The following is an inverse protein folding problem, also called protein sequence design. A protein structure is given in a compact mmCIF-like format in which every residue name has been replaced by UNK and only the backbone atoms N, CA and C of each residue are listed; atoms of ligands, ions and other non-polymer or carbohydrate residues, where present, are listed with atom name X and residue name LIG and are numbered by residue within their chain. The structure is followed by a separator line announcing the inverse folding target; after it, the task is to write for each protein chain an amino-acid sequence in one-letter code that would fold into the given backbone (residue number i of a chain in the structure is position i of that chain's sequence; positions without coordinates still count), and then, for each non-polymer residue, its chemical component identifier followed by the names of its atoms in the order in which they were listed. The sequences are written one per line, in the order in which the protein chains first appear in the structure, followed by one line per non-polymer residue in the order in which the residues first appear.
data_IF_029260117478
#
_entry.id   IF_029260117478
#
_cell.length_a   1.000
_cell.length_b   1.000
_cell.length_c   1.000
_cell.angle_alpha   90.00
_cell.angle_beta   90.00
_cell.angle_gamma   90.00
#
_symmetry.space_group_name_H-M   'P 1'
#
loop_
_entity.id
_entity.type
_entity.pdbx_description
1 polymer ?
#
# COMPACT_ATOMS: atom_id res chain seq x y z
N UNK A 1 0.57 14.32 -4.54
CA UNK A 1 -0.35 14.76 -5.32
C UNK A 1 -1.19 13.65 -5.60
N UNK A 2 -0.79 12.88 -6.43
CA UNK A 2 -1.40 11.32 -7.50
C UNK A 2 -1.12 10.01 -6.39
N UNK A 3 -0.59 10.39 -5.33
CA UNK A 3 -0.80 9.08 -4.13
C UNK A 3 -1.35 9.53 -2.82
N UNK A 4 -1.76 10.83 -2.71
CA UNK A 4 -3.03 11.30 -2.17
C UNK A 4 -4.43 10.57 -2.74
N UNK A 5 -4.46 10.98 -3.87
CA UNK A 5 -5.52 10.15 -4.53
C UNK A 5 -5.99 8.74 -4.77
N UNK A 6 -4.23 7.48 -4.79
CA UNK A 6 -3.96 6.48 -4.58
C UNK A 6 -4.45 6.16 -2.82
N UNK A 7 -4.04 6.55 -2.01
CA UNK A 7 -4.20 6.49 -0.69
C UNK A 7 -6.23 6.33 -0.15
N UNK A 8 -6.70 7.82 -1.28
CA UNK A 8 -7.91 7.40 -0.69
C UNK A 8 -8.65 6.21 -2.01
N UNK A 9 -8.09 5.65 -2.69
CA UNK A 9 -8.54 4.73 -3.34
C UNK A 9 -8.08 3.27 -2.46
N UNK A 10 -6.88 3.05 -1.93
CA UNK A 10 -6.37 1.99 -0.84
C UNK A 10 -7.66 1.92 0.33
N UNK A 11 -7.98 2.91 0.79
CA UNK A 11 -8.99 2.47 2.29
C UNK A 11 -9.95 1.61 1.87
N UNK A 12 -10.96 1.96 1.06
CA UNK A 12 -11.72 0.81 0.63
C UNK A 12 -11.19 -0.50 0.41
N UNK A 13 -9.85 -0.45 0.04
CA UNK A 13 -9.33 -1.81 -0.41
C UNK A 13 -9.04 -2.56 0.95
N UNK A 14 -8.58 -2.11 1.67
CA UNK A 14 -7.96 -2.05 3.13
C UNK A 14 -9.26 -2.72 4.15
N UNK A 15 -10.10 -1.86 3.76
CA UNK A 15 -11.72 -2.45 4.16
C UNK A 15 -11.89 -2.98 4.10
N UNK A 16 -12.15 -3.91 2.38
CA UNK A 16 -12.62 -5.05 2.09
C UNK A 16 -11.97 -6.40 2.48
N UNK A 17 -10.54 -6.15 2.73
CA UNK A 17 -9.23 -6.99 2.90
C UNK A 17 -9.72 -7.67 4.52
N UNK A 18 -10.25 -6.04 5.70
CA UNK A 18 -10.69 -6.41 6.89
C UNK A 18 -11.87 -7.33 6.71
N UNK A 19 -12.97 -7.31 6.01
CA UNK A 19 -14.24 -7.67 6.04
C UNK A 19 -13.79 -9.20 5.85
N UNK A 20 -12.79 -9.61 4.87
CA UNK A 20 -12.28 -10.62 4.53
C UNK A 20 -11.71 -11.77 5.87
N UNK A 21 -11.00 -10.42 6.21
CA UNK A 21 -10.22 -11.12 7.44
C UNK A 21 -11.43 -11.79 8.54
N UNK A 22 -12.69 -10.74 8.81
CA UNK A 22 -13.43 -11.03 9.97
C UNK A 22 -14.36 -12.89 9.26
N UNK A 23 -14.32 -12.49 8.00
CA UNK A 23 -14.93 -14.02 7.79
C UNK A 23 -14.32 -15.10 7.11
N UNK A 24 -13.36 -14.96 6.88
CA UNK A 24 -12.15 -15.92 6.20
C UNK A 24 -11.43 -16.41 6.81
N UNK A 25 -10.47 -15.63 7.74
CA UNK A 25 -9.54 -15.97 8.24
C UNK A 25 -9.42 -17.25 9.90
N UNK A 26 -8.44 -18.03 9.39
CA UNK A 26 -8.71 -18.98 10.30
C UNK A 26 -7.38 -18.14 12.20
N UNK A 27 -6.99 -17.24 12.08
CA UNK A 27 -6.21 -16.43 13.02
C UNK A 27 -7.20 -15.21 13.29
N UNK A 28 -7.98 -14.99 14.47
CA UNK A 28 -8.59 -13.81 15.09
C UNK A 28 -7.53 -12.80 14.82
N UNK A 29 -6.06 -12.95 15.54
CA UNK A 29 -5.67 -11.53 15.34
C UNK A 29 -5.30 -10.63 14.05
N UNK A 30 -5.79 -11.61 13.13
CA UNK A 30 -5.74 -10.68 11.64
C UNK A 30 -6.21 -9.85 11.53
N UNK A 31 -7.08 -9.40 11.96
CA UNK A 31 -8.40 -8.49 12.14
C UNK A 31 -7.53 -7.42 12.59
N UNK A 32 -7.05 -7.57 14.28
CA UNK A 32 -6.04 -6.17 14.55
C UNK A 32 -4.98 -5.88 13.73
N UNK A 33 -4.63 -6.41 13.08
CA UNK A 33 -3.52 -5.98 12.34
C UNK A 33 -4.12 -5.29 11.19
N UNK A 34 -5.05 -5.72 10.46
CA UNK A 34 -5.68 -4.89 9.89
C UNK A 34 -6.00 -3.62 9.66
N UNK A 35 -6.62 -3.73 11.12
CA UNK A 35 -7.64 -2.38 11.43
C UNK A 35 -6.51 -1.23 11.81
N UNK A 36 -5.51 -1.93 12.35
CA UNK A 36 -4.33 -0.83 12.73
C UNK A 36 -4.25 -0.35 11.60
N UNK A 37 -3.49 -1.14 10.25
CA UNK A 37 -3.02 -0.61 8.76
C UNK A 37 -4.48 0.39 8.45
N UNK A 38 -5.59 0.42 8.60
CA UNK A 38 -6.82 1.06 8.44
C UNK A 38 -7.12 2.42 9.25
N UNK A 39 -6.76 2.30 10.49
CA UNK A 39 -6.87 3.21 11.08
C UNK A 39 -5.39 4.21 10.74
N UNK A 40 -4.35 3.69 10.40
CA UNK A 40 -3.32 4.64 10.05
C UNK A 40 -3.48 5.31 8.94
N UNK A 41 -4.08 4.56 7.93
CA UNK A 41 -4.46 5.38 7.07
C UNK A 41 -5.22 6.91 6.87
N UNK A 42 -6.14 7.43 8.28
CA UNK A 42 -6.74 8.17 8.49
C UNK A 42 -5.67 9.54 8.93
N UNK A 43 -4.90 8.93 9.81
CA UNK A 43 -3.39 9.33 9.66
C UNK A 43 -2.73 10.50 8.67
N UNK A 44 -2.86 9.67 7.76
CA UNK A 44 -1.83 9.74 6.10
C UNK A 44 -2.89 10.61 5.91
N UNK A 45 -4.13 10.43 5.90
CA UNK A 45 -5.02 11.22 4.62
C UNK A 45 -4.70 12.82 5.43
N UNK A 46 -4.76 13.12 6.85
CA UNK A 46 -4.68 13.84 7.29
C UNK A 46 -2.78 14.56 7.27
N UNK A 47 -2.08 13.79 7.15
CA UNK A 47 -1.03 14.66 6.90
C UNK A 47 -0.22 14.42 5.55
N UNK A 48 -1.31 13.77 4.29
CA UNK A 48 -1.49 14.59 3.18
C UNK A 48 -1.99 16.49 2.43
N UNK A 49 -3.00 16.38 3.73
CA UNK A 49 -3.66 17.68 3.49
C UNK A 49 -3.13 18.37 4.14
N UNK A 50 -2.52 18.47 5.29
CA UNK A 50 -1.45 19.04 6.20
C UNK A 50 -0.11 19.62 4.80
N UNK A 51 0.52 18.49 4.79
CA UNK A 51 1.42 18.90 3.28
C UNK A 51 1.30 19.90 2.20
N UNK A 52 0.07 18.75 1.38
CA UNK A 52 -0.58 19.58 0.35
C UNK A 52 -0.96 21.22 0.67
N UNK A 53 -1.58 21.82 2.03
CA UNK A 53 -1.02 22.98 2.32
C UNK A 53 0.04 23.57 2.67
N UNK A 54 1.23 23.09 3.08
CA UNK A 54 2.56 23.85 3.12
C UNK A 54 3.54 23.77 1.66
N UNK A 55 2.92 23.22 0.79
CA UNK A 55 3.30 23.00 -0.64
C UNK A 55 2.25 23.72 -1.77
N UNK A 56 1.39 24.55 -1.36
CA UNK A 56 0.47 25.77 -1.85
C UNK A 56 -0.16 23.97 -3.15
N UNK A 57 -0.50 23.00 -2.64
CA UNK A 57 -0.66 22.00 -3.76
C UNK A 57 -2.18 22.28 -3.79
N UNK A 58 -3.62 22.64 -4.88
CA UNK A 58 -4.55 22.08 -4.27
C UNK A 58 -5.14 20.44 -5.06
N UNK A 59 -5.64 19.59 -4.10
CA UNK A 59 -5.60 18.49 -3.82
C UNK A 59 -6.93 18.33 -4.69
N UNK A 60 -8.21 19.14 -4.98
CA UNK A 60 -9.23 18.52 -5.62
C UNK A 60 -8.65 19.34 -7.41
N UNK A 61 -8.03 19.79 -7.50
CA UNK A 61 -7.87 19.93 -8.69
C UNK A 61 -6.82 19.43 -9.46
N UNK A 62 -6.28 18.10 -8.90
CA UNK A 62 -5.18 17.18 -9.63
C UNK A 62 -5.90 16.40 -10.07
N UNK A 63 -5.52 15.86 -11.44
CA UNK A 63 -6.37 15.19 -12.44
C UNK A 63 -5.42 13.57 -12.00
N UNK A 64 -6.25 12.26 -11.77
CA UNK A 64 -5.53 11.47 -11.81
C UNK A 64 -4.55 11.10 -13.63
N UNK A 65 -3.31 10.94 -12.94
CA UNK A 65 -2.81 10.07 -14.41
C UNK A 65 -3.62 8.84 -14.56
N UNK A 66 -2.83 8.19 -16.08
CA UNK A 66 -3.76 7.15 -16.42
C UNK A 66 -2.89 5.85 -15.57
N UNK A 67 -1.74 5.88 -15.40
CA UNK A 67 -1.14 4.87 -14.53
C UNK A 67 -1.79 4.68 -13.07
N UNK A 68 -2.30 5.82 -12.33
CA UNK A 68 -2.76 6.10 -11.06
C UNK A 68 -4.44 5.55 -11.22
N UNK A 69 -4.92 5.77 -12.22
CA UNK A 69 -6.19 5.47 -12.82
C UNK A 69 -6.00 3.32 -13.06
N UNK A 70 -5.50 3.24 -13.70
CA UNK A 70 -4.92 1.51 -13.94
C UNK A 70 -4.72 1.27 -12.56
N UNK A 71 -3.82 1.64 -11.57
CA UNK A 71 -3.43 1.08 -10.06
C UNK A 71 -4.84 1.49 -8.88
N UNK A 72 -5.72 2.18 -9.38
CA UNK A 72 -7.04 2.44 -8.73
C UNK A 72 -8.19 1.50 -9.10
N UNK A 73 -8.17 0.89 -10.71
CA UNK A 73 -9.03 0.27 -11.06
C UNK A 73 -8.68 -1.26 -10.47
N UNK A 74 -7.44 -1.63 -10.66
CA UNK A 74 -6.61 -2.94 -10.24
C UNK A 74 -7.02 -2.76 -8.27
N UNK A 75 -6.99 -2.17 -7.62
CA UNK A 75 -7.53 -2.15 -5.97
C UNK A 75 -9.00 -2.73 -5.84
N UNK A 76 -9.51 -2.07 -7.09
CA UNK A 76 -11.40 -2.43 -7.24
C UNK A 76 -12.03 -3.71 -7.73
N UNK A 77 -10.51 -4.05 -8.92
CA UNK A 77 -10.70 -5.61 -8.98
C UNK A 77 -10.40 -6.50 -7.69
N UNK A 78 -9.55 -6.49 -6.79
CA UNK A 78 -8.96 -6.93 -5.15
C UNK A 78 -10.53 -7.16 -4.46
N UNK A 79 -11.28 -6.10 -4.65
CA UNK A 79 -12.35 -6.12 -3.62
C UNK A 79 -13.73 -7.26 -4.00
N UNK A 80 -13.72 -7.78 -5.18
CA UNK A 80 -14.36 -8.85 -5.74
C UNK A 80 -14.60 -9.56 -4.65
N UNK A 81 -15.86 -9.99 -4.78
CA UNK A 81 -16.14 -11.17 -3.65
C UNK A 81 -15.52 -13.01 -4.18
N UNK A 82 -14.83 -13.06 -5.31
CA UNK A 82 -14.19 -13.98 -6.07
C UNK A 82 -12.90 -14.49 -5.72
N UNK A 83 -12.33 -12.82 -5.38
CA UNK A 83 -10.91 -12.64 -4.67
C UNK A 83 -10.19 -13.55 -3.13
N UNK A 84 -9.78 -14.07 -3.38
CA UNK A 84 -9.99 -15.19 -2.03
C UNK A 84 -9.01 -14.06 -1.18
N UNK A 85 -9.39 -14.77 -0.20
CA UNK A 85 -8.51 -13.57 1.31
C UNK A 85 -7.19 -13.90 1.05
N UNK A 86 -6.64 -15.06 0.71
CA UNK A 86 -4.57 -14.95 0.65
C UNK A 86 -4.72 -14.27 -0.84
N UNK A 87 -5.12 -13.88 -1.67
CA UNK A 87 -4.55 -13.31 -2.76
C UNK A 87 -4.94 -11.99 -2.16
N UNK A 88 -6.07 -11.31 -1.61
CA UNK A 88 -6.08 -9.98 -1.63
C UNK A 88 -5.04 -9.57 -0.46
N UNK A 89 -4.81 -10.27 0.51
CA UNK A 89 -3.62 -10.30 1.56
C UNK A 89 -2.16 -10.12 1.05
N UNK A 90 -2.18 -11.06 0.11
CA UNK A 90 -0.69 -10.79 -0.72
C UNK A 90 -0.56 -9.48 -1.40
N UNK A 91 -1.48 -9.01 -2.54
CA UNK A 91 -1.43 -7.34 -2.78
C UNK A 91 -1.30 -6.22 -1.67
N UNK A 92 -2.04 -6.67 -0.11
CA UNK A 92 -1.84 -5.87 0.57
C UNK A 92 -0.51 -5.55 1.38
N UNK A 93 -0.23 -6.45 1.36
CA UNK A 93 1.62 -6.97 1.87
C UNK A 93 1.81 -5.86 0.86
N UNK A 94 2.44 -6.48 -0.08
CA UNK A 94 3.34 -6.12 -1.21
C UNK A 94 3.38 -4.29 -1.11
N UNK A 95 1.97 -4.07 -1.38
CA UNK A 95 2.12 -2.42 -1.40
C UNK A 95 2.75 -1.75 -0.29
N UNK A 96 2.45 -2.61 0.53
CA UNK A 96 2.90 -1.60 1.80
C UNK A 96 4.49 -1.72 2.13
N UNK A 97 5.30 -3.25 1.31
CA UNK A 97 6.35 -3.35 1.68
C UNK A 97 6.91 -3.25 0.60
N UNK A 98 6.72 -1.96 -0.20
CA UNK A 98 7.18 -1.65 -1.39
C UNK A 98 7.49 -0.16 -0.88
N UNK A 99 7.16 0.29 0.33
CA UNK A 99 6.95 1.85 0.68
C UNK A 99 7.73 1.84 1.50
N UNK A 100 7.66 0.41 1.90
CA UNK A 100 8.98 0.68 3.59
C UNK A 100 10.07 0.38 3.14
N UNK A 101 10.35 -0.59 1.67
CA UNK A 101 11.44 -0.87 1.49
C UNK A 101 11.90 0.56 1.11
N UNK A 102 11.49 1.33 -0.16
CA UNK A 102 11.45 2.26 -0.58
C UNK A 102 11.93 3.50 0.19
N UNK A 103 11.41 3.88 1.82
CA UNK A 103 11.70 4.76 2.28
C UNK A 103 12.76 4.45 3.37
N UNK A 104 13.08 3.18 3.69
CA UNK A 104 14.15 2.87 4.71
C UNK A 104 15.27 2.98 4.22
N UNK A 105 15.64 3.23 2.91
CA UNK A 105 16.79 3.39 1.99
C UNK A 105 16.84 4.97 2.54
N UNK A 106 15.80 5.74 2.39
CA UNK A 106 15.89 7.38 2.56
C UNK A 106 16.29 7.23 3.88
N UNK A 107 16.59 7.32 4.66
CA UNK A 107 16.55 6.97 6.59
C UNK A 107 18.18 6.35 6.21
N UNK A 108 18.81 5.78 5.45
CA UNK A 108 20.45 5.42 5.45
C UNK A 108 21.53 6.65 5.82
N UNK A 109 22.65 6.49 6.27
CA UNK A 109 23.00 7.33 7.47
C UNK A 109 23.81 8.44 6.11
N UNK A 110 24.09 7.58 4.59
CA UNK A 110 24.75 8.22 3.75
C UNK A 110 23.06 9.30 2.37
N UNK A 111 22.18 8.87 3.25
CA UNK A 111 21.34 8.73 2.05
C UNK A 111 21.20 10.65 1.79
N UNK A 112 20.88 11.40 0.83
CA UNK A 112 21.02 12.64 0.58
C UNK A 112 19.68 13.15 0.42
N UNK A 113 18.82 12.68 1.27
CA UNK A 113 17.40 12.87 1.42
C UNK A 113 17.15 14.66 2.16
N UNK A 114 16.15 15.74 1.27
CA UNK A 114 16.33 16.89 1.73
C UNK A 114 15.72 16.90 2.91
N UNK A 115 15.86 18.07 3.39
CA UNK A 115 15.49 17.98 4.69
C UNK A 115 13.98 18.41 4.74
N UNK A 116 13.33 19.16 3.53
CA UNK A 116 11.58 19.05 3.59
C UNK A 116 10.70 17.65 3.41
N UNK A 117 11.50 16.82 2.82
CA UNK A 117 11.12 15.61 2.93
C UNK A 117 11.40 14.50 3.62
N UNK A 118 12.32 14.59 4.88
CA UNK A 118 12.81 13.89 5.70
C UNK A 118 11.31 13.15 6.27
N UNK A 119 10.22 13.87 7.19
CA UNK A 119 9.20 13.57 7.57
C UNK A 119 8.18 12.22 6.86
N UNK A 120 8.43 12.27 4.89
CA UNK A 120 7.80 11.53 4.76
C UNK A 120 8.62 10.46 4.71
N UNK A 121 9.85 9.91 4.76
CA UNK A 121 10.86 9.68 5.00
C UNK A 121 10.56 8.58 6.09
N UNK A 122 10.58 9.28 7.65
CA UNK A 122 10.42 8.90 8.97
C UNK A 122 8.77 7.93 8.56
N UNK A 123 8.19 8.36 7.86
CA UNK A 123 6.66 7.79 7.96
C UNK A 123 6.75 6.16 7.82
N UNK A 124 7.33 5.97 6.61
CA UNK A 124 7.28 4.71 5.78
C UNK A 124 8.53 4.16 6.00
N UNK A 125 9.66 4.73 6.14
CA UNK A 125 10.73 4.00 6.52
C UNK A 125 11.16 3.40 7.71
N UNK A 126 10.19 4.02 8.88
CA UNK A 126 10.14 3.42 10.39
C UNK A 126 10.75 2.15 10.47
N UNK A 127 11.03 2.02 11.48
CA UNK A 127 11.38 0.46 12.20
C UNK A 127 9.45 0.37 12.99
N UNK A 128 8.96 0.97 12.80
CA UNK A 128 7.58 0.79 13.35
C UNK A 128 6.72 0.06 12.24
N UNK A 129 6.57 1.06 10.70
CA UNK A 129 6.23 0.99 9.47
C UNK A 129 6.67 -0.70 9.43
N UNK A 130 7.85 -0.85 9.71
CA UNK A 130 9.05 -2.28 9.13
C UNK A 130 8.36 -3.58 9.89
N UNK A 131 7.82 -2.98 11.23
CA UNK A 131 7.36 -4.17 11.95
C UNK A 131 5.85 -4.65 11.36
N UNK A 132 5.43 -3.40 11.19
CA UNK A 132 3.95 -3.90 10.57
C UNK A 132 4.04 -4.38 8.93
N UNK A 133 4.79 -4.12 8.38
CA UNK A 133 4.80 -4.87 7.16
C UNK A 133 5.16 -6.38 7.56
N UNK A 134 5.83 -6.92 8.33
CA UNK A 134 6.59 -7.45 8.51
C UNK A 134 5.07 -8.68 9.30
N UNK A 135 4.02 -8.01 9.50
CA UNK A 135 3.41 -9.00 10.48
C UNK A 135 2.12 -8.95 9.30
N UNK A 136 1.93 -7.72 8.20
CA UNK A 136 1.04 -8.13 7.30
C UNK A 136 2.07 -9.27 6.58
N UNK A 137 2.57 -9.64 6.20
CA UNK A 137 3.78 -10.67 5.82
C UNK A 137 3.64 -11.89 6.32
N UNK A 138 3.81 -11.94 7.21
CA UNK A 138 3.55 -13.45 8.25
C UNK A 138 1.93 -14.15 7.80
N UNK A 139 1.04 -13.22 7.80
CA UNK A 139 -0.55 -13.06 7.38
C UNK A 139 -0.46 -13.92 5.96
N UNK A 140 0.20 -12.75 4.85
CA UNK A 140 -0.02 -13.34 3.69
C UNK A 140 0.48 -14.78 3.66
N UNK A 141 1.95 -15.14 3.97
CA UNK A 141 2.36 -16.32 3.77
C UNK A 141 1.88 -17.53 4.54
N UNK A 142 1.26 -17.29 5.63
CA UNK A 142 0.62 -18.35 6.35
C UNK A 142 -1.22 -18.27 5.58
N UNK A 143 -1.61 -17.54 4.99
CA UNK A 143 -2.45 -17.78 3.88
C UNK A 143 -2.25 -18.43 2.94
N UNK A 144 -1.12 -18.17 1.74
CA UNK A 144 -1.03 -18.42 1.02
C UNK A 144 -0.22 -20.17 1.20
N UNK A 145 0.81 -20.30 1.92
CA UNK A 145 0.33 -21.75 2.26
C UNK A 145 -0.35 -23.01 2.53
N UNK A 146 -1.47 -22.28 3.21
CA UNK A 146 -2.82 -23.15 3.35
C UNK A 146 -3.42 -23.18 2.50
N UNK A 147 -3.24 -21.98 1.49
CA UNK A 147 -4.13 -22.52 -0.11
C UNK A 147 -3.43 -23.68 -0.86
N UNK A 148 -4.33 -23.79 -1.95
CA UNK A 148 -4.13 -24.80 -2.99
C UNK A 148 -3.43 -24.38 -3.73
N UNK A 149 -3.04 -25.15 -4.78
CA UNK A 149 -1.47 -24.53 -5.94
C UNK A 149 -2.07 -23.61 -6.72
N UNK A 150 -3.83 -23.44 -7.36
CA UNK A 150 -4.05 -22.27 -7.69
C UNK A 150 -4.45 -21.41 -7.04
N UNK A 151 -4.49 -21.26 -5.56
CA UNK A 151 -4.64 -20.05 -5.31
C UNK A 151 -2.85 -19.19 -4.90
N UNK A 152 -2.28 -20.11 -4.54
CA UNK A 152 -0.79 -19.86 -4.80
C UNK A 152 -0.12 -18.86 -5.74
N UNK A 153 -0.20 -19.74 -7.27
CA UNK A 153 -0.12 -19.36 -8.77
C UNK A 153 -1.00 -17.69 -8.61
N UNK A 154 -2.01 -17.82 -8.44
CA UNK A 154 -2.59 -16.27 -8.45
C UNK A 154 -1.91 -15.56 -7.41
N UNK A 155 -1.58 -16.15 -5.91
CA UNK A 155 -1.15 -14.87 -5.27
C UNK A 155 0.43 -14.41 -6.31
N UNK A 156 0.88 -15.30 -6.48
CA UNK A 156 2.11 -14.94 -7.06
C UNK A 156 2.41 -14.22 -7.99
N UNK A 157 1.00 -14.17 -9.09
CA UNK A 157 1.12 -13.47 -10.61
C UNK A 157 0.16 -12.21 -9.46
N UNK A 158 -0.01 -12.16 -8.79
CA UNK A 158 -0.71 -11.00 -7.99
C UNK A 158 0.36 -10.26 -7.18
N UNK A 159 1.41 -10.93 -6.92
CA UNK A 159 2.69 -9.95 -6.15
C UNK A 159 3.08 -9.46 -7.26
N UNK A 160 3.42 -10.04 -8.91
CA UNK A 160 3.95 -9.63 -9.95
C UNK A 160 3.36 -8.28 -10.06
N UNK A 161 2.14 -8.27 -10.57
CA UNK A 161 1.29 -7.25 -10.94
C UNK A 161 1.03 -6.02 -10.18
N UNK A 162 1.13 -6.16 -8.65
CA UNK A 162 1.59 -5.00 -7.84
C UNK A 162 3.03 -4.70 -7.92
N UNK A 163 3.98 -5.09 -8.46
CA UNK A 163 5.43 -4.90 -8.08
C UNK A 163 5.40 -3.72 -10.19
N UNK A 164 4.63 -4.54 -11.10
CA UNK A 164 4.27 -3.91 -12.25
C UNK A 164 3.78 -2.52 -12.08
N UNK A 165 2.75 -2.27 -11.46
CA UNK A 165 1.97 -0.99 -10.98
C UNK A 165 2.54 -0.07 -10.39
N UNK A 166 3.33 -0.45 -9.51
CA UNK A 166 4.36 0.34 -8.29
C UNK A 166 5.63 0.68 -9.34
N UNK A 167 6.35 0.11 -10.11
CA UNK A 167 6.95 0.44 -10.86
C UNK A 167 6.99 1.79 -11.79
N UNK A 168 5.26 1.43 -12.56
CA UNK A 168 5.35 2.61 -13.48
C UNK A 168 4.80 3.88 -12.47
N UNK A 169 3.90 3.51 -11.57
CA UNK A 169 3.94 4.24 -10.17
C UNK A 169 4.95 5.21 -9.74
N UNK A 170 5.81 5.05 -9.47
CA UNK A 170 7.22 5.42 -9.27
C UNK A 170 7.63 6.15 -10.51
N UNK A 171 7.72 5.40 -11.49
CA UNK A 171 7.90 6.19 -12.79
C UNK A 171 7.18 7.33 -12.93
N UNK A 172 5.73 7.31 -13.02
CA UNK A 172 4.97 9.00 -12.94
C UNK A 172 5.80 9.95 -12.27
N UNK A 173 6.20 9.78 -11.26
CA UNK A 173 6.73 10.66 -10.61
C UNK A 173 8.21 11.26 -10.46
N UNK A 174 8.94 10.37 -11.21
CA UNK A 174 10.25 11.12 -11.92
C UNK A 174 9.57 12.11 -13.07
N UNK A 175 9.50 13.00 -13.07
CA UNK A 175 9.22 14.15 -14.05
C UNK A 175 9.76 13.65 -15.60
N UNK A 176 9.01 13.90 -16.29
CA UNK A 176 9.07 14.01 -17.88
C UNK A 176 10.78 15.10 -18.04
N UNK A 177 12.03 14.47 -17.82
CA UNK A 177 13.19 15.05 -18.56
C UNK A 177 12.89 15.25 -19.88
N UNK A 178 12.39 16.09 -20.30
CA UNK A 178 12.42 16.88 -21.91
C UNK A 178 13.00 18.00 -21.83
#
# INVERSE_FOLDING_TARGET
GQDYIFVRKFVPFVASVLVKACKESDDESDMEVILAGLASLNDEISWFKNEAAKWDVQLSEITPLKTNQDYCRFLESLMQPDVSYAVAMTAFWAIEAVYQVSFAHCLEADAKTPSELKEACERWGSEGFGKYCESLQKIADRCVSKGSQDVQNKAEAMLLQVLELEVEFWNMSEGQMN
#
